data_IF_891248378476
#
_entry.id   IF_891248378476
#
_cell.length_a   1.000
_cell.length_b   1.000
_cell.length_c   1.000
_cell.angle_alpha   90.00
_cell.angle_beta   90.00
_cell.angle_gamma   90.00
#
_symmetry.space_group_name_H-M   'P 1'
#
loop_
_entity.id
_entity.type
_entity.pdbx_description
1 polymer ?
#
# COMPACT_ATOMS: atom_id res chain seq x y z
N UNK A 1 6.52 -49.68 -12.59
CA UNK A 1 6.00 -50.96 -12.57
C UNK A 1 4.91 -51.25 -13.80
N UNK A 2 5.22 -52.18 -14.59
CA UNK A 2 5.11 -52.46 -16.04
C UNK A 2 3.33 -52.56 -15.94
N UNK A 3 3.11 -51.74 -17.44
CA UNK A 3 1.50 -52.09 -17.90
C UNK A 3 1.15 -53.01 -18.00
N UNK A 4 -0.03 -53.62 -17.64
CA UNK A 4 -0.50 -54.59 -17.79
C UNK A 4 -0.77 -55.73 -18.88
N UNK A 5 -0.03 -56.50 -18.88
CA UNK A 5 0.23 -57.36 -20.42
C UNK A 5 -0.92 -57.46 -21.08
N UNK A 6 -2.23 -57.35 -20.76
CA UNK A 6 -3.20 -57.28 -21.62
C UNK A 6 -3.63 -56.41 -21.66
N UNK A 7 -3.95 -55.91 -22.97
CA UNK A 7 -4.17 -54.29 -23.52
C UNK A 7 -5.46 -53.68 -22.97
N UNK A 8 -6.34 -54.50 -23.56
CA UNK A 8 -7.75 -54.07 -23.23
C UNK A 8 -7.79 -53.90 -21.59
N UNK A 9 -7.27 -54.55 -20.63
CA UNK A 9 -7.51 -54.49 -18.95
C UNK A 9 -6.98 -53.24 -18.90
N UNK A 10 -5.33 -52.99 -19.64
CA UNK A 10 -4.76 -51.77 -19.36
C UNK A 10 -5.94 -50.30 -19.51
N UNK A 11 -7.09 -50.33 -21.08
CA UNK A 11 -7.26 -49.31 -21.37
C UNK A 11 -8.14 -49.34 -20.70
N UNK A 12 -8.76 -50.27 -19.76
CA UNK A 12 -10.38 -50.25 -18.38
C UNK A 12 -9.55 -49.25 -17.57
N UNK A 13 -8.37 -50.10 -17.05
CA UNK A 13 -7.69 -49.40 -15.74
C UNK A 13 -7.59 -47.67 -15.88
N UNK A 14 -7.45 -47.42 -17.09
CA UNK A 14 -7.23 -45.51 -17.35
C UNK A 14 -8.35 -45.39 -17.27
N UNK A 15 -9.22 -45.50 -18.24
CA UNK A 15 -11.11 -45.22 -18.32
C UNK A 15 -11.01 -44.82 -16.56
N UNK A 16 -11.64 -46.21 -15.80
CA UNK A 16 -11.45 -45.70 -14.30
C UNK A 16 -11.02 -45.09 -13.41
N UNK A 17 -9.76 -44.66 -13.92
CA UNK A 17 -8.47 -43.59 -13.24
C UNK A 17 -8.96 -42.29 -13.82
N UNK A 18 -9.55 -41.99 -14.50
CA UNK A 18 -9.87 -40.92 -15.15
C UNK A 18 -11.46 -40.60 -14.98
N UNK A 19 -11.98 -41.38 -13.89
CA UNK A 19 -13.48 -41.40 -13.20
C UNK A 19 -14.44 -42.10 -13.95
N UNK A 20 -14.23 -42.50 -14.89
CA UNK A 20 -15.47 -43.02 -16.12
C UNK A 20 -16.42 -44.12 -15.52
N UNK A 21 -17.62 -43.81 -15.77
CA UNK A 21 -18.49 -45.11 -14.79
C UNK A 21 -18.09 -46.98 -15.60
N UNK A 22 -17.90 -47.26 -14.32
CA UNK A 22 -17.17 -49.36 -15.05
C UNK A 22 -17.88 -49.47 -16.34
N UNK A 23 -19.50 -49.47 -16.42
CA UNK A 23 -19.70 -50.15 -17.66
C UNK A 23 -19.41 -49.11 -19.25
N UNK A 24 -19.29 -48.25 -19.10
CA UNK A 24 -18.86 -47.48 -20.04
C UNK A 24 -17.44 -48.00 -20.27
N UNK A 25 -16.66 -47.35 -19.26
CA UNK A 25 -14.67 -47.81 -19.10
C UNK A 25 -15.09 -49.33 -20.20
N UNK A 26 -15.93 -50.37 -19.63
CA UNK A 26 -15.59 -51.54 -20.10
C UNK A 26 -16.40 -51.48 -21.80
N UNK A 27 -17.34 -50.91 -22.11
CA UNK A 27 -17.62 -51.23 -23.83
C UNK A 27 -15.99 -49.79 -24.10
N UNK A 28 -15.56 -49.24 -23.55
CA UNK A 28 -14.95 -48.23 -24.65
C UNK A 28 -13.34 -49.13 -24.57
N UNK A 29 -13.44 -49.79 -23.86
CA UNK A 29 -11.88 -50.56 -23.63
C UNK A 29 -12.39 -52.29 -24.59
N UNK A 30 -13.34 -52.31 -25.11
CA UNK A 30 -13.66 -53.00 -26.39
C UNK A 30 -13.94 -54.63 -25.52
N UNK A 31 -14.44 -54.43 -24.92
CA UNK A 31 -14.57 -55.99 -24.05
C UNK A 31 -16.10 -56.12 -24.55
N UNK A 32 -16.79 -57.53 -24.67
CA UNK A 32 -17.99 -57.94 -24.98
C UNK A 32 -18.85 -58.40 -23.75
N UNK A 33 -19.82 -57.62 -23.68
CA UNK A 33 -20.38 -57.85 -21.93
C UNK A 33 -21.25 -56.91 -21.44
N UNK A 34 -22.16 -57.41 -20.40
CA UNK A 34 -22.98 -56.38 -19.61
C UNK A 34 -22.44 -55.81 -17.98
N UNK A 35 -23.12 -55.07 -17.18
CA UNK A 35 -22.72 -54.47 -16.67
C UNK A 35 -21.94 -55.35 -15.09
N UNK A 36 -22.53 -56.94 -15.39
CA UNK A 36 -22.19 -57.76 -14.31
C UNK A 36 -20.50 -57.88 -14.36
N UNK A 37 -20.39 -57.89 -15.53
CA UNK A 37 -18.58 -58.40 -16.62
C UNK A 37 -18.23 -57.53 -16.03
N UNK A 38 -18.41 -55.92 -16.02
CA UNK A 38 -17.54 -54.85 -16.10
C UNK A 38 -17.45 -54.88 -14.47
N UNK A 39 -18.38 -55.22 -13.52
CA UNK A 39 -18.57 -55.10 -11.96
C UNK A 39 -17.20 -55.74 -11.08
N UNK A 40 -17.21 -57.07 -12.19
CA UNK A 40 -16.17 -58.40 -11.69
C UNK A 40 -15.00 -57.96 -12.12
N UNK A 41 -14.92 -57.14 -13.35
CA UNK A 41 -13.39 -57.06 -13.80
C UNK A 41 -12.69 -55.52 -12.71
N UNK A 42 -13.67 -54.44 -12.56
CA UNK A 42 -13.47 -53.73 -11.23
C UNK A 42 -12.87 -54.11 -10.23
N UNK A 43 -13.41 -55.07 -9.10
CA UNK A 43 -13.05 -56.03 -8.54
C UNK A 43 -11.44 -56.90 -8.39
N UNK A 44 -10.86 -57.23 -9.49
CA UNK A 44 -9.81 -57.60 -10.00
C UNK A 44 -8.68 -57.11 -9.18
N UNK A 45 -7.60 -57.98 -8.03
CA UNK A 45 -7.05 -57.54 -8.15
C UNK A 45 -5.90 -57.04 -8.30
N UNK A 46 -5.48 -56.89 -9.70
CA UNK A 46 -4.75 -56.50 -10.76
C UNK A 46 -5.33 -55.21 -11.32
N UNK A 47 -6.57 -54.77 -11.82
CA UNK A 47 -6.98 -53.55 -12.15
C UNK A 47 -7.58 -52.26 -11.11
N UNK A 48 -7.52 -52.95 -9.82
CA UNK A 48 -7.30 -51.79 -8.50
C UNK A 48 -6.27 -51.59 -7.98
N UNK A 49 -5.37 -52.50 -8.12
CA UNK A 49 -3.49 -51.99 -7.91
C UNK A 49 -3.34 -50.86 -9.34
N UNK A 50 -3.95 -50.88 -10.17
CA UNK A 50 -3.60 -49.82 -11.06
C UNK A 50 -4.04 -48.62 -11.39
N UNK A 51 -5.70 -48.94 -11.05
CA UNK A 51 -6.32 -47.70 -10.91
C UNK A 51 -5.75 -46.65 -9.62
N UNK A 52 -5.59 -47.69 -9.04
CA UNK A 52 -4.87 -46.57 -7.64
C UNK A 52 -3.35 -46.18 -8.18
N UNK A 53 -2.19 -46.86 -8.64
CA UNK A 53 -1.52 -46.20 -9.27
C UNK A 53 -1.66 -45.46 -9.80
N UNK A 54 -2.49 -45.41 -11.46
CA UNK A 54 -2.84 -44.33 -12.00
C UNK A 54 -3.34 -42.76 -11.51
N UNK A 55 -4.15 -43.01 -10.51
CA UNK A 55 -4.63 -42.00 -9.34
C UNK A 55 -3.57 -41.24 -8.55
N UNK A 56 -2.91 -41.95 -8.08
CA UNK A 56 -1.16 -41.61 -6.98
C UNK A 56 -0.49 -41.05 -7.99
N UNK A 57 -0.38 -41.37 -9.60
CA UNK A 57 0.74 -40.70 -10.68
C UNK A 57 -0.49 -39.24 -11.12
N UNK A 58 -1.52 -39.12 -11.30
CA UNK A 58 -1.87 -37.91 -11.66
C UNK A 58 -2.85 -36.86 -9.97
N UNK A 59 -2.19 -37.26 -9.10
CA UNK A 59 -2.59 -36.93 -8.00
C UNK A 59 -1.18 -37.03 -7.81
N UNK A 60 0.06 -37.43 -7.61
CA UNK A 60 1.25 -36.82 -7.31
C UNK A 60 1.72 -35.36 -7.85
N UNK A 61 1.77 -34.38 -6.85
CA UNK A 61 2.05 -33.33 -6.41
C UNK A 61 2.52 -32.72 -8.21
N UNK A 62 2.10 -32.39 -8.85
CA UNK A 62 2.53 -31.23 -10.15
C UNK A 62 2.94 -30.17 -9.33
N UNK A 63 4.49 -30.72 -9.63
CA UNK A 63 5.10 -29.90 -9.12
C UNK A 63 4.52 -28.09 -8.90
N UNK A 64 4.53 -27.54 -7.21
CA UNK A 64 3.91 -26.28 -7.20
C UNK A 64 4.72 -25.20 -8.24
N UNK A 65 4.16 -25.18 -9.25
CA UNK A 65 4.38 -24.31 -10.39
C UNK A 65 3.36 -22.79 -9.18
N UNK A 66 4.39 -21.99 -8.56
CA UNK A 66 4.37 -21.01 -7.18
C UNK A 66 3.35 -19.88 -8.80
N UNK A 67 2.62 -19.89 -8.58
CA UNK A 67 1.52 -19.16 -9.17
C UNK A 67 1.73 -17.72 -8.18
N UNK A 68 1.79 -16.92 -8.79
CA UNK A 68 2.12 -15.66 -7.54
C UNK A 68 0.79 -15.61 -7.05
N UNK A 69 0.21 -16.14 -6.03
CA UNK A 69 -1.01 -16.15 -4.96
C UNK A 69 -0.67 -15.30 -4.02
N UNK A 70 -0.69 -13.74 -4.79
CA UNK A 70 -0.64 -12.36 -4.11
C UNK A 70 0.04 -11.43 -5.26
N UNK A 71 -1.00 -10.50 -5.09
CA UNK A 71 -0.50 -8.78 -5.19
C UNK A 71 0.96 -9.00 -4.99
N UNK A 72 2.36 -8.45 -5.83
CA UNK A 72 3.12 -8.09 -5.42
C UNK A 72 3.74 -7.09 -4.26
N UNK A 73 3.62 -8.24 -3.59
CA UNK A 73 3.91 -6.97 -1.56
C UNK A 73 5.17 -7.47 -1.23
N UNK A 74 6.18 -8.22 -1.91
CA UNK A 74 7.66 -8.26 -1.52
C UNK A 74 7.90 -6.95 -1.52
N UNK A 75 8.14 -6.46 -0.97
CA UNK A 75 9.26 -5.03 -0.63
C UNK A 75 10.71 -5.43 -1.39
N UNK A 76 10.72 -4.10 -2.41
CA UNK A 76 12.34 -4.38 -3.16
C UNK A 76 13.18 -2.84 -2.63
N UNK A 77 14.23 -3.20 -2.56
CA UNK A 77 15.39 -1.98 -1.86
C UNK A 77 14.78 -1.16 -2.70
N UNK A 78 15.14 -0.93 -4.20
CA UNK A 78 15.04 0.13 -4.96
C UNK A 78 13.42 0.86 -5.06
N UNK A 79 12.47 0.33 -3.97
CA UNK A 79 11.31 1.05 -3.83
C UNK A 79 11.70 2.51 -2.79
N UNK A 80 12.93 2.33 -2.01
CA UNK A 80 13.35 3.32 -1.23
C UNK A 80 14.01 4.56 -1.88
N UNK A 81 14.83 4.62 -2.93
CA UNK A 81 14.99 5.54 -3.85
C UNK A 81 13.49 6.01 -4.54
N UNK A 82 12.95 5.40 -4.55
CA UNK A 82 11.95 5.72 -5.67
C UNK A 82 10.94 6.46 -4.87
N UNK A 83 10.52 6.27 -3.66
CA UNK A 83 9.58 6.66 -2.61
C UNK A 83 10.92 8.06 -2.15
N UNK A 84 11.28 8.18 -2.14
CA UNK A 84 12.78 9.14 -1.79
C UNK A 84 12.45 10.18 -2.71
N UNK A 85 12.68 9.58 -3.94
CA UNK A 85 12.19 10.56 -5.02
C UNK A 85 10.81 11.26 -5.28
N UNK A 86 9.75 10.83 -5.25
CA UNK A 86 8.52 10.75 -4.86
C UNK A 86 7.81 12.22 -4.07
N UNK A 87 9.07 12.05 -2.87
CA UNK A 87 8.65 12.79 -1.78
C UNK A 87 9.60 13.90 -1.92
N UNK A 88 10.34 14.14 -2.79
CA UNK A 88 10.94 14.92 -3.11
C UNK A 88 10.35 16.43 -3.96
N UNK A 89 9.12 15.64 -4.43
CA UNK A 89 8.50 15.87 -5.35
C UNK A 89 6.97 16.69 -4.61
N UNK A 90 7.22 16.23 -3.39
CA UNK A 90 5.86 16.70 -2.78
C UNK A 90 4.87 15.60 -2.86
N UNK A 91 5.02 14.45 -3.35
CA UNK A 91 4.45 13.16 -3.52
C UNK A 91 3.48 12.96 -1.70
N UNK A 92 1.89 12.72 -1.44
CA UNK A 92 1.41 12.68 -0.44
C UNK A 92 2.03 10.50 -0.64
N UNK A 93 1.41 10.16 1.02
CA UNK A 93 1.69 9.39 1.35
C UNK A 93 0.83 8.28 0.61
N UNK A 94 -0.69 8.85 0.04
CA UNK A 94 -1.58 8.08 -0.73
C UNK A 94 -0.81 8.07 -2.62
N UNK A 95 -0.91 9.04 -2.80
CA UNK A 95 -0.19 9.32 -4.31
C UNK A 95 1.17 7.81 -4.38
N UNK A 96 1.83 8.27 -3.38
CA UNK A 96 2.62 7.15 -3.70
C UNK A 96 2.63 5.71 -3.66
N UNK A 97 1.34 5.59 -2.29
CA UNK A 97 0.60 3.84 -2.92
C UNK A 97 0.16 3.67 -3.70
N UNK A 98 -0.47 4.99 -4.88
CA UNK A 98 -0.92 4.43 -6.11
C UNK A 98 0.37 4.31 -6.97
N UNK A 99 0.97 4.86 -7.43
CA UNK A 99 2.51 5.06 -7.98
C UNK A 99 2.60 3.44 -7.97
N UNK A 100 2.98 3.05 -6.51
CA UNK A 100 3.56 1.69 -6.38
C UNK A 100 2.74 0.39 -6.54
N UNK A 101 1.21 1.01 -7.20
CA UNK A 101 0.16 -0.03 -6.96
C UNK A 101 0.03 -0.50 -6.17
N UNK A 102 0.18 0.01 -4.90
CA UNK A 102 -0.46 -1.18 -3.46
C UNK A 102 -1.03 -0.43 -2.08
N UNK A 103 -2.11 -1.12 -1.71
CA UNK A 103 -2.65 -0.29 -0.72
C UNK A 103 -1.93 0.35 0.69
N UNK A 104 -2.09 2.12 0.94
CA UNK A 104 -1.91 2.82 1.81
C UNK A 104 -1.21 1.44 3.21
N UNK A 105 -2.10 0.72 3.71
CA UNK A 105 -1.15 -0.33 5.00
C UNK A 105 -0.26 -1.18 4.20
N UNK A 106 0.24 -1.42 3.41
CA UNK A 106 1.41 -1.78 2.61
C UNK A 106 2.31 -1.23 2.80
N UNK A 107 2.28 0.31 2.46
CA UNK A 107 2.96 1.32 2.37
C UNK A 107 3.45 1.85 3.64
N UNK A 108 2.70 1.48 4.93
CA UNK A 108 2.59 1.28 6.19
C UNK A 108 3.60 0.97 6.66
N UNK A 109 3.26 -0.55 6.36
CA UNK A 109 3.91 -1.64 6.74
C UNK A 109 5.71 -2.12 6.35
N UNK A 110 5.60 -1.31 5.45
CA UNK A 110 7.18 -1.14 4.71
C UNK A 110 7.93 -0.07 5.27
N UNK A 111 7.63 0.65 5.97
CA UNK A 111 7.73 2.01 6.78
C UNK A 111 8.44 1.22 8.11
N UNK A 112 7.58 0.13 8.79
CA UNK A 112 7.96 -0.66 9.93
C UNK A 112 8.74 -1.43 9.64
N UNK A 113 8.88 -2.28 8.81
CA UNK A 113 9.63 -3.45 8.26
C UNK A 113 10.82 -3.50 7.57
N UNK A 114 10.82 -1.80 7.33
CA UNK A 114 12.45 -1.66 6.81
C UNK A 114 12.67 -0.42 6.98
N UNK A 115 13.66 -0.41 7.61
CA UNK A 115 14.60 0.97 8.42
C UNK A 115 14.98 2.00 7.50
N UNK A 116 15.59 1.51 6.44
CA UNK A 116 16.15 1.97 5.11
C UNK A 116 15.25 2.86 4.41
N UNK A 117 14.07 1.90 4.12
CA UNK A 117 12.59 2.79 3.52
C UNK A 117 12.32 3.82 4.79
N UNK A 118 12.28 3.72 5.87
CA UNK A 118 11.60 4.99 6.56
C UNK A 118 12.58 6.28 6.59
N UNK A 119 13.84 5.85 6.40
CA UNK A 119 14.89 6.75 6.35
C UNK A 119 14.98 7.51 5.04
N UNK A 120 15.20 7.09 4.78
CA UNK A 120 14.87 7.51 2.80
C UNK A 120 13.59 8.58 2.95
N UNK A 121 12.39 8.00 3.41
CA UNK A 121 11.79 9.26 3.17
C UNK A 121 11.31 10.39 4.16
N UNK A 122 11.96 9.97 5.05
CA UNK A 122 12.61 11.00 6.40
C UNK A 122 13.36 11.90 5.86
N UNK A 123 14.30 11.68 5.21
CA UNK A 123 15.55 12.47 4.61
C UNK A 123 14.88 13.52 3.60
N UNK A 124 13.68 12.64 2.42
CA UNK A 124 13.00 13.31 1.51
C UNK A 124 12.75 14.67 2.12
N UNK A 125 11.58 14.19 3.21
CA UNK A 125 10.56 14.97 3.81
C UNK A 125 11.60 16.26 4.27
N UNK A 126 13.01 16.19 5.08
CA UNK A 126 13.45 17.32 5.82
C UNK A 126 13.60 17.83 4.68
N UNK A 127 14.47 17.72 3.21
CA UNK A 127 14.35 18.55 2.39
C UNK A 127 13.69 18.84 1.55
N UNK A 128 11.92 18.46 1.57
CA UNK A 128 10.59 18.95 1.13
C UNK A 128 10.59 20.18 2.08
N UNK A 129 10.57 19.91 3.80
CA UNK A 129 9.96 20.84 4.43
C UNK A 129 11.43 22.08 4.24
N UNK A 130 13.05 22.10 4.15
CA UNK A 130 13.68 22.73 4.24
C UNK A 130 13.67 23.96 2.70
N UNK A 131 12.89 23.40 1.70
CA UNK A 131 12.35 24.16 0.52
C UNK A 131 11.48 24.77 0.43
N UNK A 132 10.33 24.56 1.69
CA UNK A 132 9.06 25.25 2.25
C UNK A 132 9.71 26.67 3.69
N UNK A 133 10.71 26.06 4.08
CA UNK A 133 10.93 26.96 4.65
C UNK A 133 12.08 27.91 4.11
N UNK A 134 12.63 27.95 3.26
CA UNK A 134 13.54 28.66 2.42
C UNK A 134 12.20 29.58 1.79
N UNK A 135 11.15 29.44 1.08
CA UNK A 135 10.37 30.44 0.08
C UNK A 135 9.39 30.89 1.20
N UNK A 136 9.28 30.19 1.97
CA UNK A 136 8.82 31.37 3.43
C UNK A 136 9.49 32.40 4.35
N UNK A 137 10.98 32.07 3.80
CA UNK A 137 11.80 33.03 4.78
C UNK A 137 11.76 34.47 3.32
N UNK A 138 11.84 33.92 2.58
CA UNK A 138 11.95 35.00 0.95
C UNK A 138 10.60 35.97 1.34
N UNK A 139 9.48 35.01 1.27
CA UNK A 139 7.91 35.69 1.88
C UNK A 139 8.20 36.63 2.32
N UNK A 140 8.76 36.35 4.00
CA UNK A 140 8.78 36.87 4.93
C UNK A 140 9.52 38.09 4.99
N UNK A 141 10.50 37.76 4.48
CA UNK A 141 11.43 39.20 3.89
C UNK A 141 11.17 39.96 2.89
N UNK A 142 10.26 39.47 2.01
CA UNK A 142 10.15 40.30 0.53
C UNK A 142 11.53 39.57 0.17
N UNK A 143 11.08 39.63 -1.51
CA UNK A 143 11.67 39.22 -2.75
C UNK A 143 12.13 39.87 -3.76
N UNK A 144 12.66 40.32 -4.88
CA UNK A 144 12.77 40.49 -6.02
C UNK A 144 12.32 39.42 -7.00
N UNK A 145 11.38 39.90 -7.91
CA UNK A 145 11.29 38.28 -9.05
C UNK A 145 11.59 39.27 -10.35
N UNK A 146 12.64 38.66 -11.20
CA UNK A 146 12.04 39.14 -12.82
C UNK A 146 10.94 38.45 -13.67
N UNK A 147 9.87 38.77 -13.89
CA UNK A 147 8.51 38.33 -14.48
C UNK A 147 9.11 38.99 -16.26
N UNK A 148 9.12 37.99 -17.34
CA UNK A 148 8.64 38.42 -18.48
C UNK A 148 7.51 38.93 -19.05
N UNK A 149 7.14 40.01 -19.15
CA UNK A 149 6.01 40.73 -19.76
C UNK A 149 5.89 41.04 -21.18
N UNK A 150 4.59 40.39 -21.95
CA UNK A 150 4.89 40.34 -23.49
C UNK A 150 3.93 41.76 -23.38
N UNK A 151 4.65 42.94 -23.33
CA UNK A 151 4.32 44.28 -23.97
C UNK A 151 3.84 44.57 -25.45
N UNK A 152 2.96 44.76 -25.54
CA UNK A 152 2.26 45.19 -27.16
C UNK A 152 3.12 46.51 -27.59
N UNK A 153 4.14 46.40 -28.57
CA UNK A 153 4.09 47.54 -28.93
C UNK A 153 3.74 48.18 -30.45
N UNK A 154 2.38 49.24 -30.46
CA UNK A 154 1.96 49.50 -31.78
C UNK A 154 3.50 50.03 -33.22
N UNK A 155 3.51 49.67 -33.69
CA UNK A 155 4.21 50.17 -34.49
C UNK A 155 4.01 50.70 -35.84
N UNK A 156 3.29 50.75 -36.26
CA UNK A 156 2.00 51.02 -37.25
C UNK A 156 0.98 51.90 -36.64
N UNK A 157 0.01 52.55 -37.49
CA UNK A 157 -1.71 52.26 -37.07
C UNK A 157 -2.44 51.40 -37.20
N UNK A 158 -1.88 49.96 -38.30
CA UNK A 158 -2.86 49.01 -37.67
C UNK A 158 -1.39 47.82 -37.09
N UNK A 159 -0.23 48.03 -37.51
CA UNK A 159 0.72 46.87 -36.69
C UNK A 159 1.29 46.90 -35.39
N UNK A 160 0.76 45.99 -34.38
CA UNK A 160 1.14 45.38 -33.48
C UNK A 160 2.38 44.25 -33.29
N UNK A 161 3.64 44.42 -32.50
CA UNK A 161 4.63 43.52 -32.41
C UNK A 161 4.55 43.46 -30.82
N UNK A 162 5.00 42.05 -30.64
CA UNK A 162 4.76 42.05 -29.15
C UNK A 162 6.08 41.38 -28.77
N UNK A 163 6.49 42.56 -28.06
CA UNK A 163 7.86 41.92 -27.33
C UNK A 163 7.92 41.84 -25.83
N UNK A 164 8.91 40.63 -25.34
CA UNK A 164 8.75 39.74 -23.87
C UNK A 164 9.81 40.75 -23.27
N UNK A 165 9.47 41.86 -22.46
CA UNK A 165 10.51 42.38 -21.96
C UNK A 165 10.39 41.82 -20.29
N UNK A 166 11.66 41.65 -20.05
CA UNK A 166 12.10 41.52 -18.32
C UNK A 166 12.03 42.18 -17.80
N UNK A 167 10.33 42.70 -16.86
CA UNK A 167 10.19 43.42 -15.31
C UNK A 167 10.39 42.86 -14.35
N UNK A 168 11.65 43.52 -13.78
CA UNK A 168 11.86 43.53 -12.07
C UNK A 168 10.13 44.08 -11.37
N UNK A 169 9.80 42.88 -9.99
CA UNK A 169 8.98 43.09 -9.78
C UNK A 169 9.09 42.76 -8.21
N UNK A 170 9.09 43.62 -6.88
CA UNK A 170 9.23 43.73 -5.88
C UNK A 170 7.96 42.50 -5.35
N UNK A 171 7.77 41.59 -4.74
CA UNK A 171 7.34 41.18 -3.79
C UNK A 171 7.63 41.52 -2.48
N UNK A 172 6.78 42.38 -1.84
CA UNK A 172 6.57 42.92 -0.46
C UNK A 172 6.51 41.67 0.76
N UNK A 173 7.14 42.26 1.81
CA UNK A 173 7.40 41.01 3.00
C UNK A 173 5.60 40.67 3.04
N UNK A 174 4.98 39.51 3.65
CA UNK A 174 3.97 38.93 4.17
C UNK A 174 4.08 38.92 5.48
N UNK A 175 3.17 39.79 6.04
CA UNK A 175 3.55 39.78 7.74
C UNK A 175 3.01 38.45 8.57
N UNK A 176 2.13 37.77 7.48
CA UNK A 176 1.86 36.14 8.43
C UNK A 176 2.82 35.47 8.18
N UNK A 177 3.24 35.10 7.20
CA UNK A 177 4.47 34.41 6.81
C UNK A 177 5.62 34.51 8.00
N UNK A 178 5.58 36.14 8.31
CA UNK A 178 6.85 36.30 9.63
C UNK A 178 6.35 36.14 10.82
N UNK A 179 5.28 36.06 11.14
CA UNK A 179 4.43 35.62 12.20
C UNK A 179 4.64 33.99 12.50
N UNK A 180 3.90 33.23 10.95
CA UNK A 180 4.52 31.76 11.28
C UNK A 180 5.58 31.69 11.41
N UNK A 181 6.89 32.21 10.50
CA UNK A 181 8.35 32.04 10.71
C UNK A 181 9.09 32.38 12.02
N UNK A 182 8.19 33.11 12.68
CA UNK A 182 8.99 34.01 14.10
C UNK A 182 8.45 32.69 15.14
N UNK A 183 7.37 32.30 15.23
CA UNK A 183 6.49 30.60 15.88
C UNK A 183 7.34 29.40 15.95
N UNK A 184 7.60 29.61 14.64
CA UNK A 184 8.72 27.97 15.02
C UNK A 184 9.97 28.51 15.46
N UNK A 185 10.93 29.27 14.85
CA UNK A 185 11.77 29.85 15.12
C UNK A 185 12.17 30.39 16.93
N UNK A 186 11.35 31.02 17.15
CA UNK A 186 11.32 31.61 18.44
C UNK A 186 10.15 31.11 19.16
N UNK A 187 10.17 29.90 19.21
CA UNK A 187 9.15 29.56 20.08
C UNK A 187 8.73 30.32 21.80
N UNK A 188 9.78 30.44 22.74
CA UNK A 188 9.63 30.98 23.85
C UNK A 188 9.27 32.41 23.94
N UNK A 189 9.61 33.21 22.82
CA UNK A 189 8.96 34.79 23.01
C UNK A 189 7.56 34.98 21.67
N UNK A 190 7.41 33.95 20.91
CA UNK A 190 6.71 34.26 20.55
C UNK A 190 5.27 33.41 19.78
N UNK A 191 5.07 32.31 20.64
CA UNK A 191 4.28 31.43 20.84
C UNK A 191 3.10 31.63 21.10
N UNK A 192 1.84 31.87 20.71
CA UNK A 192 0.78 31.75 21.80
C UNK A 192 0.61 31.68 22.64
N UNK A 193 0.44 31.88 23.74
CA UNK A 193 -0.22 32.04 25.06
C UNK A 193 -1.63 31.30 25.35
N UNK A 194 -2.10 29.97 25.83
CA UNK A 194 -3.05 29.58 25.37
C UNK A 194 -3.59 29.01 27.11
N UNK A 195 -4.47 30.13 27.20
CA UNK A 195 -4.90 30.17 29.02
C UNK A 195 -6.24 29.44 29.07
N UNK A 196 -6.17 27.97 29.41
CA UNK A 196 -7.26 27.43 29.69
C UNK A 196 -8.00 26.91 30.99
N UNK A 197 -8.64 27.98 31.03
CA UNK A 197 -9.87 28.16 32.20
C UNK A 197 -10.55 26.74 32.33
N UNK A 198 -9.88 25.98 33.13
CA UNK A 198 -11.12 24.72 33.75
C UNK A 198 -11.89 25.30 34.67
N UNK A 199 -13.25 25.74 33.95
CA UNK A 199 -14.41 25.62 34.74
C UNK A 199 -15.21 24.47 35.14
N UNK A 200 -14.81 24.50 36.14
CA UNK A 200 -15.35 22.81 36.37
C UNK A 200 -16.85 23.09 37.76
N UNK A 201 -18.11 23.40 37.20
CA UNK A 201 -19.15 23.14 37.89
C UNK A 201 -19.98 22.74 38.56
N UNK A 202 -19.28 22.11 39.53
CA UNK A 202 -19.29 21.19 40.84
C UNK A 202 -20.36 21.53 41.92
N UNK A 203 -21.28 21.98 41.19
CA UNK A 203 -22.44 22.80 42.39
C UNK A 203 -23.82 21.90 42.52
N UNK A 204 -23.70 21.17 41.31
CA UNK A 204 -25.36 20.48 41.26
C UNK A 204 -24.25 18.82 41.30
N UNK A 205 -23.58 18.55 41.83
CA UNK A 205 -23.21 17.11 41.80
C UNK A 205 -22.98 16.88 43.55
N UNK A 206 -23.49 15.30 44.03
CA UNK A 206 -23.55 14.70 45.17
C UNK A 206 -22.22 14.67 45.71
N UNK A 207 -21.76 14.61 47.19
CA UNK A 207 -20.45 14.33 47.66
C UNK A 207 -19.62 12.76 47.34
N UNK A 208 -20.92 11.80 46.96
CA UNK A 208 -20.08 10.62 46.45
C UNK A 208 -20.08 10.61 44.98
N UNK A 209 -20.20 11.63 44.11
CA UNK A 209 -20.43 12.16 42.91
C UNK A 209 -18.77 12.58 42.47
N UNK A 210 -18.54 13.58 43.59
CA UNK A 210 -17.45 13.87 43.64
C UNK A 210 -16.06 13.80 43.80
N UNK A 211 -16.73 12.87 45.01
CA UNK A 211 -15.67 11.20 45.73
C UNK A 211 -14.84 10.78 43.96
N UNK A 212 -15.83 10.10 43.20
CA UNK A 212 -15.49 9.32 42.37
C UNK A 212 -15.17 10.12 41.01
N UNK A 213 -15.17 11.36 40.95
CA UNK A 213 -14.36 12.11 39.93
C UNK A 213 -12.96 12.67 40.74
N UNK A 214 -12.73 12.12 41.91
CA UNK A 214 -11.55 12.91 42.10
C UNK A 214 -10.65 11.24 42.09
N UNK A 215 -11.32 10.19 42.13
CA UNK A 215 -10.24 9.08 42.18
C UNK A 215 -10.27 8.89 40.73
N UNK A 216 -11.27 9.04 39.75
CA UNK A 216 -10.60 8.93 38.39
C UNK A 216 -9.72 10.13 38.27
N UNK A 217 -9.54 11.25 38.18
CA UNK A 217 -8.68 12.14 38.21
C UNK A 217 -7.43 12.03 38.53
N UNK A 218 -7.32 11.25 39.74
CA UNK A 218 -5.61 10.87 40.38
C UNK A 218 -5.51 9.67 39.83
N UNK A 219 -6.29 8.44 39.30
CA UNK A 219 -6.44 7.03 38.79
C UNK A 219 -5.82 8.26 37.16
N UNK A 220 -6.11 8.90 36.21
CA UNK A 220 -5.77 9.23 35.04
C UNK A 220 -4.15 10.39 35.00
N UNK A 221 -3.54 10.68 36.46
CA UNK A 221 -2.42 11.31 36.46
C UNK A 221 -1.46 10.19 36.28
N UNK A 222 -1.23 9.28 37.28
CA UNK A 222 -0.61 8.15 37.56
C UNK A 222 -0.23 7.38 36.13
N UNK A 223 -0.97 8.02 34.80
CA UNK A 223 -0.97 7.05 33.70
C UNK A 223 -0.22 8.14 32.95
N UNK A 224 0.34 9.56 33.14
CA UNK A 224 1.10 10.63 32.02
C UNK A 224 2.38 11.07 32.88
N UNK A 225 2.19 10.65 33.68
CA UNK A 225 4.09 10.77 34.23
C UNK A 225 5.22 9.68 33.66
N UNK A 226 4.43 8.71 32.87
CA UNK A 226 5.84 7.57 32.49
C UNK A 226 5.50 7.81 31.26
N UNK A 227 5.67 8.38 30.55
CA UNK A 227 6.60 8.40 28.86
C UNK A 227 7.12 9.36 28.02
#
# INVERSE_FOLDING_TARGET
MPALSKPKYEAYAKLLAQGIAQAVAYAEAGFKGGRSSASRLATNENIVARVAELRAQADAPAGTEDRPQGRPSGYMPEYAEQAAKLCLLGATDDEMADFFGIHRATLYRWKLDHEDFCDAIKSAKAHADERVERSLYQKATGYEVTEEQAIKIKVAQHEEEVEVVQVRKHIPADTTAAIFWLKNRRKDDWRDKTEVEHRHTFADMSDDELDKELEQAVSGKEGQTAH
#
